data_IF_729331200058
#
_entry.id   IF_729331200058
#
_cell.length_a   1.000
_cell.length_b   1.000
_cell.length_c   1.000
_cell.angle_alpha   90.00
_cell.angle_beta   90.00
_cell.angle_gamma   90.00
#
_symmetry.space_group_name_H-M   'P 1'
#
loop_
_entity.id
_entity.type
_entity.pdbx_description
1 polymer ?
#
# COMPACT_ATOMS: atom_id res chain seq x y z
N UNK A 1 -24.25 9.28 -8.39
CA UNK A 1 -23.94 9.63 -7.48
C UNK A 1 -23.64 11.12 -7.40
N UNK A 2 -24.38 12.17 -6.54
CA UNK A 2 -24.11 13.67 -6.87
C UNK A 2 -22.94 13.80 -5.97
N UNK A 3 -21.76 13.97 -7.12
CA UNK A 3 -20.31 14.50 -6.66
C UNK A 3 -20.17 15.93 -6.12
N UNK A 4 -19.26 16.56 -5.55
CA UNK A 4 -18.89 17.84 -5.00
C UNK A 4 -17.67 18.26 -5.63
N UNK A 5 -17.27 18.66 -6.31
CA UNK A 5 -15.67 18.96 -6.81
C UNK A 5 -15.35 20.04 -6.34
N UNK A 6 -13.91 19.92 -5.15
CA UNK A 6 -13.69 21.61 -4.78
C UNK A 6 -12.59 21.27 -5.47
N UNK A 7 -11.69 22.62 -5.93
CA UNK A 7 -10.94 23.16 -6.84
C UNK A 7 -10.06 23.77 -6.71
N UNK A 8 -10.11 24.66 -4.98
CA UNK A 8 -9.63 26.18 -5.14
C UNK A 8 -9.47 25.67 -3.48
N UNK A 9 -8.64 26.26 -3.39
CA UNK A 9 -7.41 25.96 -1.64
C UNK A 9 -8.46 26.84 -0.81
N UNK A 10 -8.72 27.64 -0.90
CA UNK A 10 -9.76 28.50 0.24
C UNK A 10 -10.70 28.00 0.48
N UNK A 11 -12.02 27.29 -0.28
CA UNK A 11 -12.43 25.85 0.01
C UNK A 11 -11.83 24.59 0.73
N UNK A 12 -10.84 24.12 -0.01
CA UNK A 12 -10.19 22.79 0.31
C UNK A 12 -9.82 23.39 2.06
N UNK A 13 -9.25 24.33 2.80
CA UNK A 13 -9.01 24.53 3.77
C UNK A 13 -10.27 24.73 4.86
N UNK A 14 -11.55 24.98 4.15
CA UNK A 14 -12.62 25.37 4.94
C UNK A 14 -13.30 23.79 4.80
N UNK A 15 -13.41 23.38 4.11
CA UNK A 15 -13.67 21.90 4.41
C UNK A 15 -13.16 21.06 5.00
N UNK A 16 -11.81 20.76 4.55
CA UNK A 16 -10.74 20.04 4.97
C UNK A 16 -10.72 19.97 6.55
N UNK A 17 -9.88 21.18 6.90
CA UNK A 17 -9.75 21.68 8.37
C UNK A 17 -10.62 22.01 8.83
N UNK A 18 -11.06 23.52 8.34
CA UNK A 18 -12.05 24.02 9.91
C UNK A 18 -13.15 23.51 9.93
N UNK A 19 -13.98 22.37 9.07
CA UNK A 19 -15.18 21.48 8.68
C UNK A 19 -14.64 19.81 9.03
N UNK A 20 -13.12 20.69 9.37
CA UNK A 20 -13.14 18.71 8.99
C UNK A 20 -14.06 17.43 9.25
N UNK A 21 -14.49 17.51 10.24
CA UNK A 21 -15.16 16.55 11.07
C UNK A 21 -16.51 16.47 10.34
N UNK A 22 -16.72 17.23 9.16
CA UNK A 22 -18.21 17.40 9.04
C UNK A 22 -17.65 16.12 7.35
N UNK A 23 -16.52 16.63 7.04
CA UNK A 23 -15.75 15.63 5.89
C UNK A 23 -14.95 14.90 5.95
N UNK A 24 -14.88 14.22 7.09
CA UNK A 24 -14.06 13.14 7.50
C UNK A 24 -14.29 11.32 7.04
N UNK A 25 -15.47 11.72 6.57
CA UNK A 25 -15.69 9.99 6.03
C UNK A 25 -15.48 9.37 4.56
N UNK A 26 -15.34 8.52 4.38
CA UNK A 26 -14.86 8.13 2.84
C UNK A 26 -15.93 7.43 2.31
N UNK A 27 -16.26 8.08 0.97
CA UNK A 27 -16.81 7.17 0.45
C UNK A 27 -16.25 6.41 -0.47
N UNK A 28 -15.78 5.25 -0.05
CA UNK A 28 -15.18 4.04 -1.35
C UNK A 28 -16.13 3.34 -2.00
N UNK A 29 -15.48 2.80 -3.28
CA UNK A 29 -16.42 1.44 -3.83
C UNK A 29 -16.53 0.46 -3.07
N UNK A 30 -17.58 0.02 -3.42
CA UNK A 30 -18.23 -1.54 -2.44
C UNK A 30 -16.64 -2.46 -2.40
N UNK A 31 -16.35 -2.51 -3.51
CA UNK A 31 -14.63 -3.44 -4.09
C UNK A 31 -14.03 -3.34 -2.84
N UNK A 32 -13.66 -2.09 -2.14
CA UNK A 32 -12.88 -1.80 -1.11
C UNK A 32 -12.92 -2.41 0.81
N UNK A 33 -14.59 -2.79 0.65
CA UNK A 33 -15.05 -3.49 1.81
C UNK A 33 -14.80 -5.04 1.45
N UNK A 34 -14.81 -5.37 0.03
CA UNK A 34 -14.95 -7.03 -0.25
C UNK A 34 -13.69 -7.39 0.65
N UNK A 35 -12.30 -7.01 0.65
CA UNK A 35 -10.92 -7.12 0.69
C UNK A 35 -11.13 -6.97 2.66
N UNK A 36 -11.56 -6.24 3.65
CA UNK A 36 -10.99 -6.20 4.95
C UNK A 36 -12.66 -6.26 5.39
N UNK A 37 -13.66 -6.00 4.86
CA UNK A 37 -14.73 -5.49 5.11
C UNK A 37 -14.83 -4.23 5.48
N UNK A 38 -15.86 -3.56 6.60
CA UNK A 38 -15.51 -2.12 7.16
C UNK A 38 -14.55 -1.76 7.80
N UNK A 39 -13.41 -2.63 7.78
CA UNK A 39 -11.97 -2.54 8.64
C UNK A 39 -10.89 -1.87 7.49
N UNK A 40 -9.87 -1.77 8.51
CA UNK A 40 -8.76 -1.06 8.14
C UNK A 40 -8.42 0.56 8.06
N UNK A 41 -7.12 0.67 8.04
CA UNK A 41 -7.34 2.54 8.24
C UNK A 41 -7.40 3.36 6.64
N UNK A 42 -7.53 2.71 5.89
CA UNK A 42 -7.65 3.46 4.14
C UNK A 42 -9.13 3.87 4.16
N UNK A 43 -10.03 2.50 4.16
CA UNK A 43 -11.54 2.96 4.06
C UNK A 43 -12.73 2.40 5.10
N UNK A 44 -12.27 2.72 6.13
CA UNK A 44 -13.13 2.54 7.32
C UNK A 44 -13.73 4.08 7.35
N UNK A 45 -14.92 3.90 8.26
CA UNK A 45 -14.99 5.13 9.30
C UNK A 45 -15.43 5.03 10.54
N UNK A 46 -15.97 5.89 11.14
CA UNK A 46 -16.63 6.04 12.77
C UNK A 46 -15.49 5.26 13.46
N UNK A 47 -16.14 5.12 14.64
CA UNK A 47 -15.35 4.11 15.46
C UNK A 47 -14.22 3.39 14.96
N UNK A 48 -14.96 2.54 14.14
CA UNK A 48 -13.79 1.26 13.94
C UNK A 48 -12.59 1.96 13.52
N UNK A 49 -12.92 3.84 12.46
CA UNK A 49 -11.51 3.69 12.03
C UNK A 49 -10.47 4.28 12.87
N UNK A 50 -11.11 5.19 14.28
CA UNK A 50 -10.57 6.15 15.06
C UNK A 50 -9.83 5.17 15.70
N UNK A 51 -10.33 3.36 16.16
CA UNK A 51 -9.41 2.99 17.21
C UNK A 51 -8.17 2.28 16.32
N UNK A 52 -7.91 2.24 15.04
CA UNK A 52 -7.55 1.25 14.15
C UNK A 52 -6.69 2.44 13.63
N UNK A 53 -6.50 3.54 13.46
CA UNK A 53 -6.06 4.59 13.59
C UNK A 53 -5.21 4.80 14.90
N UNK A 54 -5.69 5.12 15.78
CA UNK A 54 -5.03 5.67 17.24
C UNK A 54 -3.81 3.97 17.34
N UNK A 55 -4.35 3.15 17.15
CA UNK A 55 -3.64 1.69 17.28
C UNK A 55 -2.34 1.32 15.84
N UNK A 56 -2.69 2.12 15.08
CA UNK A 56 -1.47 2.02 14.02
C UNK A 56 -0.58 3.16 14.48
N UNK A 57 -1.07 4.31 14.48
CA UNK A 57 -0.19 5.43 14.47
C UNK A 57 0.99 5.06 16.09
N UNK A 58 0.07 4.63 17.14
CA UNK A 58 1.21 4.33 18.25
C UNK A 58 2.29 3.09 17.56
N UNK A 59 1.64 2.01 17.58
CA UNK A 59 2.52 0.90 16.92
C UNK A 59 4.00 1.63 15.75
N UNK A 60 3.15 2.60 15.19
CA UNK A 60 4.15 2.84 14.29
C UNK A 60 5.15 3.84 14.76
N UNK A 61 5.12 4.86 16.00
CA UNK A 61 5.70 5.22 17.01
C UNK A 61 6.76 4.69 17.68
N UNK A 62 6.29 3.14 17.90
CA UNK A 62 6.83 2.06 18.75
C UNK A 62 7.51 1.60 17.64
N UNK A 63 7.96 1.56 16.30
CA UNK A 63 8.78 0.64 15.29
C UNK A 63 10.12 1.99 14.57
N UNK A 64 9.68 3.68 15.85
CA UNK A 64 10.79 4.27 15.30
C UNK A 64 9.77 6.19 14.70
N UNK A 65 8.56 5.86 14.26
CA UNK A 65 8.09 7.34 13.48
C UNK A 65 8.25 8.64 14.36
N UNK A 66 9.07 9.10 13.59
CA UNK A 66 9.34 10.54 13.95
C UNK A 66 10.50 10.48 14.86
N UNK A 67 11.46 9.09 14.79
CA UNK A 67 12.91 9.57 15.65
C UNK A 67 13.60 8.96 14.70
N UNK A 68 14.88 8.97 15.39
CA UNK A 68 16.34 8.87 14.40
C UNK A 68 16.44 7.76 13.87
N UNK A 69 15.91 6.38 14.69
CA UNK A 69 16.24 5.26 14.27
C UNK A 69 15.69 4.66 12.93
N UNK A 70 14.22 5.72 12.36
CA UNK A 70 13.42 5.63 11.30
C UNK A 70 14.42 5.49 10.22
N UNK A 71 15.65 6.89 10.55
CA UNK A 71 16.73 7.59 9.59
C UNK A 71 17.36 6.43 9.26
N UNK A 72 17.82 6.31 10.38
CA UNK A 72 19.42 5.50 10.54
C UNK A 72 19.05 3.75 9.55
N UNK A 73 17.87 3.60 9.51
CA UNK A 73 17.32 2.35 8.78
C UNK A 73 17.24 2.82 7.33
N UNK A 74 16.43 4.01 6.96
CA UNK A 74 17.05 4.60 5.62
C UNK A 74 18.16 4.88 5.12
N UNK A 75 18.86 5.27 5.89
CA UNK A 75 20.05 5.41 5.47
C UNK A 75 21.20 4.60 5.36
N UNK A 76 20.99 3.52 6.33
CA UNK A 76 21.74 2.24 5.95
C UNK A 76 21.09 1.24 4.53
N UNK A 77 20.09 1.39 4.20
CA UNK A 77 19.62 0.67 3.09
C UNK A 77 19.75 1.47 1.60
N UNK A 78 20.09 3.27 2.23
CA UNK A 78 20.78 4.00 0.86
C UNK A 78 21.87 3.82 1.12
N UNK A 79 22.75 3.28 1.55
CA UNK A 79 23.94 3.52 1.62
C UNK A 79 24.43 1.30 1.11
N UNK A 80 23.83 0.67 1.18
CA UNK A 80 23.74 -0.50 0.19
C UNK A 80 23.40 -0.41 -0.93
N UNK A 81 22.56 0.09 -1.20
CA UNK A 81 21.74 0.52 -2.18
C UNK A 81 23.37 1.18 -3.25
N UNK A 82 23.89 2.15 -2.68
CA UNK A 82 24.77 2.79 -3.57
C UNK A 82 26.35 2.07 -3.70
N UNK A 83 26.71 0.93 -2.91
CA UNK A 83 27.25 -0.38 -2.75
C UNK A 83 27.20 -0.92 -3.70
N UNK A 84 25.82 -1.39 -4.03
CA UNK A 84 25.34 -2.22 -4.97
C UNK A 84 25.36 -1.51 -6.40
N UNK A 85 25.20 -0.30 -6.50
CA UNK A 85 25.34 -0.24 -7.58
C UNK A 85 26.83 0.97 -8.54
N UNK A 86 27.48 1.01 -7.34
CA UNK A 86 29.18 1.46 -7.37
C UNK A 86 30.11 0.26 -8.24
N UNK A 87 29.53 -0.98 -7.59
CA UNK A 87 29.90 -2.00 -7.97
C UNK A 87 29.08 -2.63 -9.04
N UNK A 88 28.49 -2.43 -9.50
CA UNK A 88 27.90 -2.53 -11.27
C UNK A 88 28.35 -1.43 -12.08
N UNK A 89 29.13 -0.23 -11.62
CA UNK A 89 29.30 0.39 -12.62
C UNK A 89 31.02 -0.07 -13.03
N UNK A 90 31.87 -0.25 -11.86
CA UNK A 90 33.21 -0.79 -11.95
C UNK A 90 33.04 -1.70 -13.05
N UNK A 91 32.16 -3.12 -13.25
CA UNK A 91 32.29 -4.33 -13.52
C UNK A 91 32.07 -3.88 -15.00
N UNK A 92 30.40 -3.16 -15.26
CA UNK A 92 30.23 -3.36 -16.76
C UNK A 92 29.90 -1.59 -17.12
N UNK A 93 29.41 -1.24 -18.30
CA UNK A 93 28.50 0.14 -18.23
C UNK A 93 27.23 0.11 -18.18
N UNK A 94 26.82 0.15 -16.92
CA UNK A 94 25.88 -0.67 -16.40
C UNK A 94 24.63 0.27 -16.45
N UNK A 95 23.69 -0.42 -17.30
CA UNK A 95 22.47 0.71 -17.40
C UNK A 95 21.38 0.22 -16.07
N UNK A 96 20.92 1.40 -15.48
CA UNK A 96 20.59 1.11 -14.26
C UNK A 96 19.01 1.61 -14.41
N UNK A 97 17.95 0.56 -13.91
CA UNK A 97 16.25 0.77 -13.73
C UNK A 97 15.79 1.32 -12.86
N UNK A 98 16.00 2.81 -12.16
CA UNK A 98 15.95 3.74 -11.17
C UNK A 98 15.04 2.97 -10.38
N UNK A 99 13.69 2.76 -11.11
CA UNK A 99 12.42 2.08 -10.54
C UNK A 99 12.59 1.31 -9.75
N UNK A 100 12.91 0.44 -9.97
CA UNK A 100 13.22 -1.05 -9.87
C UNK A 100 13.97 -1.03 -8.36
N UNK A 101 15.07 -0.19 -8.80
CA UNK A 101 16.25 -0.15 -7.41
C UNK A 101 15.75 0.79 -6.45
N UNK A 102 14.71 2.16 -6.53
CA UNK A 102 14.27 2.70 -5.67
C UNK A 102 13.04 1.71 -4.42
N UNK A 103 12.21 0.78 -5.69
CA UNK A 103 11.25 0.07 -5.39
C UNK A 103 11.50 -0.74 -4.41
N UNK A 104 12.84 -1.34 -4.62
CA UNK A 104 13.06 -2.66 -3.54
C UNK A 104 13.73 -2.40 -2.88
N UNK A 105 14.26 -0.89 -2.53
CA UNK A 105 15.14 -0.12 -1.37
C UNK A 105 13.63 0.21 -0.39
N UNK A 106 12.91 0.88 -1.14
CA UNK A 106 11.53 1.06 -0.12
C UNK A 106 10.95 0.11 0.60
N UNK A 107 10.89 -0.93 -0.54
CA UNK A 107 10.51 -2.44 0.13
C UNK A 107 11.13 -3.12 1.37
N UNK A 108 12.62 -3.32 1.01
CA UNK A 108 13.68 -3.55 2.40
C UNK A 108 13.41 -2.73 3.23
N UNK A 109 12.96 -1.55 3.50
CA UNK A 109 12.89 -0.40 4.82
C UNK A 109 11.80 -0.72 5.19
N UNK A 110 10.71 -0.91 4.37
CA UNK A 110 9.32 -1.30 4.81
C UNK A 110 9.33 -3.17 5.31
N UNK A 111 9.92 -3.72 5.14
CA UNK A 111 9.85 -4.92 5.24
C UNK A 111 10.82 -5.42 6.50
N UNK A 112 11.86 -4.27 6.35
CA UNK A 112 12.48 -4.53 8.06
C UNK A 112 12.27 -3.79 9.41
N UNK A 113 11.07 -3.00 8.74
CA UNK A 113 10.19 -2.25 9.90
C UNK A 113 9.41 -3.22 10.44
N UNK A 114 8.34 -3.98 9.69
CA UNK A 114 8.02 -4.68 9.81
C UNK A 114 7.89 -6.53 10.55
N UNK A 115 9.58 -7.02 10.20
CA UNK A 115 9.39 -8.02 9.96
C UNK A 115 10.80 -8.11 10.17
N UNK A 116 11.52 -7.31 10.48
CA UNK A 116 13.13 -7.57 10.81
C UNK A 116 14.12 -8.20 10.04
N UNK A 117 13.50 -8.28 8.70
CA UNK A 117 14.20 -8.77 7.86
C UNK A 117 14.13 -8.45 6.65
N UNK A 118 15.65 -8.56 5.64
CA UNK A 118 15.01 -7.47 4.22
C UNK A 118 14.91 -9.06 3.33
N UNK A 119 14.57 -8.68 2.20
CA UNK A 119 14.21 -9.53 0.87
C UNK A 119 15.86 -9.71 0.31
N UNK A 120 15.99 -11.27 0.58
CA UNK A 120 17.43 -11.53 -0.13
C UNK A 120 17.77 -11.41 -1.51
N UNK A 121 18.51 -12.15 -2.34
CA UNK A 121 18.53 -11.71 -3.51
C UNK A 121 17.23 -12.61 -4.33
N UNK A 122 17.26 -13.71 -3.60
CA UNK A 122 16.21 -14.82 -3.95
C UNK A 122 14.78 -14.13 -3.99
N UNK A 123 14.85 -13.94 -2.56
CA UNK A 123 13.14 -13.11 -2.46
C UNK A 123 12.50 -11.62 -3.12
N UNK A 124 13.94 -11.11 -3.57
CA UNK A 124 13.92 -9.98 -4.78
C UNK A 124 12.88 -10.31 -5.78
N UNK A 125 13.36 -11.30 -6.81
CA UNK A 125 12.24 -11.76 -7.33
C UNK A 125 10.54 -12.14 -7.43
N UNK A 126 10.88 -12.33 -5.77
CA UNK A 126 9.41 -12.70 -5.41
C UNK A 126 8.22 -11.26 -4.99
N UNK A 127 9.20 -10.64 -4.42
CA UNK A 127 8.73 -9.36 -4.47
C UNK A 127 8.55 -8.80 -5.95
N UNK A 128 9.21 -8.60 -7.15
CA UNK A 128 8.83 -7.70 -7.74
C UNK A 128 7.75 -8.46 -8.67
N UNK A 129 7.76 -10.31 -8.25
CA UNK A 129 6.29 -10.99 -9.35
C UNK A 129 5.07 -10.35 -8.35
N UNK A 130 5.33 -10.17 -6.77
CA UNK A 130 4.46 -9.82 -6.06
C UNK A 130 3.72 -8.08 -6.69
N UNK A 131 4.62 -7.48 -6.89
CA UNK A 131 4.77 -5.47 -6.96
C UNK A 131 3.84 -6.02 -8.85
N UNK A 132 4.14 -6.46 -9.57
CA UNK A 132 3.64 -7.13 -11.16
C UNK A 132 2.57 -7.41 -10.81
N UNK A 133 1.76 -8.21 -10.40
CA UNK A 133 0.42 -8.60 -9.66
C UNK A 133 -0.55 -7.27 -9.41
N UNK A 134 0.01 -6.69 -8.01
CA UNK A 134 -0.43 -5.00 -7.65
C UNK A 134 -0.46 -4.58 -8.96
N UNK A 135 0.37 -4.16 -9.85
CA UNK A 135 -0.09 -3.06 -10.73
C UNK A 135 -0.58 -3.87 -11.73
N UNK A 136 -0.59 -5.08 -12.15
CA UNK A 136 -2.08 -5.78 -12.97
C UNK A 136 -3.31 -5.31 -12.59
N UNK A 137 -3.43 -5.60 -11.36
CA UNK A 137 -4.56 -4.85 -10.50
C UNK A 137 -5.48 -3.89 -10.60
N UNK A 138 -4.28 -2.43 -10.77
CA UNK A 138 -4.29 -1.69 -10.74
C UNK A 138 -4.65 -1.26 -12.46
N UNK A 139 -3.99 -1.48 -12.92
CA UNK A 139 -4.09 -1.23 -14.59
C UNK A 139 -5.30 -2.02 -15.43
N UNK A 140 -5.66 -2.88 -15.01
CA UNK A 140 -7.02 -3.72 -14.87
C UNK A 140 -8.18 -3.10 -14.48
N UNK A 141 -7.87 -2.06 -13.55
CA UNK A 141 -9.22 -1.47 -12.39
C UNK A 141 -10.20 -0.91 -14.06
N UNK A 142 -11.22 -1.27 -13.87
CA UNK A 142 -12.08 0.26 -14.68
C UNK A 142 -13.05 0.74 -13.47
N UNK A 143 -13.22 1.73 -14.48
CA UNK A 143 -14.45 2.82 -14.38
C UNK A 143 -15.95 2.06 -13.69
N UNK A 144 -16.01 0.76 -14.43
CA UNK A 144 -16.98 -0.06 -14.45
C UNK A 144 -16.94 -0.76 -12.93
N UNK A 145 -16.01 -1.14 -12.43
CA UNK A 145 -16.07 -1.44 -11.30
C UNK A 145 -16.33 -0.77 -10.15
N UNK A 146 -16.18 0.68 -10.55
CA UNK A 146 -16.69 1.89 -8.99
C UNK A 146 -17.99 1.54 -8.96
N UNK A 147 -18.84 0.83 -10.05
CA UNK A 147 -20.18 0.60 -10.09
C UNK A 147 -20.83 -0.66 -9.23
N UNK A 148 -19.68 -1.82 -9.01
CA UNK A 148 -20.03 -2.49 -8.42
C UNK A 148 -20.64 -2.70 -7.23
N UNK A 149 -21.56 -2.73 -6.57
CA UNK A 149 -22.37 -2.42 -5.22
C UNK A 149 -22.85 -3.90 -4.49
N UNK A 150 -23.48 -3.78 -3.65
CA UNK A 150 -24.26 -5.10 -3.02
C UNK A 150 -25.30 -5.79 -3.86
N UNK A 151 -25.55 -4.86 -4.51
CA UNK A 151 -26.83 -5.11 -5.34
C UNK A 151 -26.90 -6.25 -6.53
N UNK A 152 -25.59 -5.67 -6.49
CA UNK A 152 -25.04 -6.22 -8.35
C UNK A 152 -24.17 -7.48 -8.26
N UNK A 153 -23.64 -7.53 -6.52
CA UNK A 153 -22.23 -8.47 -6.56
C UNK A 153 -22.87 -10.19 -6.99
N UNK A 154 -23.80 -10.52 -6.89
CA UNK A 154 -24.55 -11.97 -7.46
C UNK A 154 -24.41 -11.91 -8.66
N UNK A 155 -24.43 -11.43 -9.46
CA UNK A 155 -24.71 -11.53 -11.08
C UNK A 155 -22.88 -12.70 -11.28
N UNK A 156 -22.89 -13.44 -12.59
CA UNK A 156 -21.92 -14.59 -12.29
C UNK A 156 -20.79 -13.44 -12.87
N UNK A 157 -21.23 -12.34 -14.03
CA UNK A 157 -20.11 -11.40 -14.94
C UNK A 157 -19.40 -11.17 -13.67
N UNK A 158 -20.25 -10.23 -12.48
CA UNK A 158 -19.49 -9.23 -11.72
C UNK A 158 -18.47 -9.94 -11.09
N UNK A 159 -19.22 -11.13 -10.27
CA UNK A 159 -18.41 -12.13 -9.45
C UNK A 159 -17.38 -12.76 -10.00
N UNK A 160 -17.13 -13.07 -11.18
CA UNK A 160 -15.61 -13.40 -11.89
C UNK A 160 -15.04 -12.02 -12.03
N UNK A 161 -15.47 -10.72 -12.35
CA UNK A 161 -15.10 -10.30 -12.45
C UNK A 161 -13.86 -9.70 -11.36
N UNK A 162 -14.63 -9.91 -10.58
CA UNK A 162 -14.44 -9.46 -8.52
C UNK A 162 -13.09 -10.72 -8.62
N UNK A 163 -13.40 -11.87 -8.53
CA UNK A 163 -12.89 -12.82 -8.17
C UNK A 163 -11.36 -12.16 -8.91
N UNK A 164 -11.55 -12.15 -10.00
CA UNK A 164 -10.00 -11.68 -10.98
C UNK A 164 -9.20 -10.54 -10.52
N UNK A 165 -10.00 -9.48 -10.27
CA UNK A 165 -9.09 -8.27 -9.60
C UNK A 165 -8.90 -8.01 -8.37
N UNK A 166 -9.46 -9.30 -7.09
CA UNK A 166 -8.82 -9.00 -6.30
C UNK A 166 -8.04 -10.51 -5.39
N UNK A 167 -7.63 -11.07 -6.94
CA UNK A 167 -6.75 -12.24 -7.26
C UNK A 167 -5.17 -11.81 -6.15
N UNK A 168 -5.02 -10.62 -6.81
CA UNK A 168 -3.37 -10.35 -6.21
C UNK A 168 -3.47 -9.94 -4.54
N UNK A 169 -4.93 -9.91 -4.17
CA UNK A 169 -4.83 -9.48 -2.93
C UNK A 169 -4.24 -10.20 -1.58
N UNK A 170 -4.77 -11.60 -1.97
CA UNK A 170 -4.64 -12.79 -1.63
C UNK A 170 -3.28 -13.07 -1.22
N UNK A 171 -2.41 -13.21 -2.78
CA UNK A 171 -1.26 -13.49 -2.76
C UNK A 171 -0.44 -12.36 -1.61
N UNK A 172 -0.62 -11.31 -1.51
CA UNK A 172 -0.10 -10.66 -0.69
C UNK A 172 -0.20 -10.79 0.99
N UNK A 173 -1.68 -10.96 1.04
CA UNK A 173 -1.80 -11.49 2.29
C UNK A 173 -1.61 -12.54 2.91
N UNK A 174 -1.12 -13.66 1.88
CA UNK A 174 -0.49 -14.98 2.12
C UNK A 174 1.16 -14.60 2.17
N UNK A 175 1.72 -13.75 1.58
CA UNK A 175 3.23 -13.34 1.69
C UNK A 175 3.10 -12.65 3.00
N UNK A 176 2.41 -12.41 3.73
CA UNK A 176 2.59 -11.32 5.05
C UNK A 176 2.19 -12.68 6.21
N UNK A 177 1.28 -13.95 5.77
CA UNK A 177 1.19 -14.84 6.99
C UNK A 177 2.44 -15.59 6.83
N UNK A 178 2.75 -15.67 5.74
CA UNK A 178 4.11 -16.51 5.43
C UNK A 178 5.35 -16.25 6.08
N UNK A 179 5.48 -14.81 5.97
CA UNK A 179 6.67 -13.92 6.96
C UNK A 179 6.44 -14.14 8.48
N UNK A 180 5.25 -14.22 9.17
CA UNK A 180 4.50 -13.99 10.68
C UNK A 180 5.05 -15.43 10.98
N UNK A 181 4.88 -16.10 10.11
CA UNK A 181 4.95 -17.63 10.24
C UNK A 181 6.69 -18.15 10.81
N UNK A 182 7.56 -17.81 9.99
CA UNK A 182 8.76 -17.52 10.05
C UNK A 182 9.23 -17.15 11.24
N UNK A 183 9.01 -16.32 11.91
CA UNK A 183 9.30 -15.86 13.66
C UNK A 183 9.11 -16.48 14.37
#
# INVERSE_FOLDING_TARGET
MPTVNITDYATAVDAMVKKGSAFANRNMPYLFRLTRGDRGIIASNGQPWLEQRRFALHTLRNFGLGRNIIEERIMYEFEITCEELEGRFDKEGASIEPENMLNLMVANIMNRMLFTDRFSKKDEERFFALKAKADEMVNNFSVFDMLIDKWNMDLPFVKQRMEYILRPINDVVDFMRDQIEKR
#
